data_IF_113224214845
#
_entry.id   IF_113224214845
#
_cell.length_a   1.000
_cell.length_b   1.000
_cell.length_c   1.000
_cell.angle_alpha   90.00
_cell.angle_beta   90.00
_cell.angle_gamma   90.00
#
_symmetry.space_group_name_H-M   'P 1'
#
loop_
_entity.id
_entity.type
_entity.pdbx_description
1 polymer ?
#
# COMPACT_ATOMS: atom_id res chain seq x y z
N UNK A 1 -14.32 -12.34 2.85
CA UNK A 1 -13.45 -11.79 2.37
C UNK A 1 -12.17 -10.40 2.61
N UNK A 2 -11.19 -10.55 2.91
CA UNK A 2 -10.32 -9.66 3.54
C UNK A 2 -9.57 -8.39 2.68
N UNK A 3 -9.79 -6.99 2.96
CA UNK A 3 -9.64 -6.37 2.00
C UNK A 3 -8.42 -5.51 2.79
N UNK A 4 -7.17 -5.17 2.03
CA UNK A 4 -6.27 -4.29 2.67
C UNK A 4 -6.47 -3.11 1.95
N UNK A 5 -6.18 -1.76 2.63
CA UNK A 5 -5.80 -0.85 1.26
C UNK A 5 -4.77 -0.29 2.25
N UNK A 6 -3.78 0.31 1.12
CA UNK A 6 -2.63 0.88 1.68
C UNK A 6 -2.52 2.68 1.41
N UNK A 7 -2.38 3.29 1.72
CA UNK A 7 -2.03 4.72 0.90
C UNK A 7 -0.73 4.87 1.61
N UNK A 8 -0.41 5.31 0.20
CA UNK A 8 1.65 5.82 0.00
C UNK A 8 1.40 6.86 -1.21
N UNK A 9 2.83 7.38 -0.86
CA UNK A 9 3.16 8.34 -1.50
C UNK A 9 3.95 7.85 -2.79
N UNK A 10 3.25 8.62 -4.39
CA UNK A 10 4.08 8.26 -5.81
C UNK A 10 5.64 8.10 -5.47
N UNK A 11 6.00 7.31 -6.67
CA UNK A 11 7.48 7.28 -6.71
C UNK A 11 7.73 5.78 -7.02
N UNK A 12 7.23 4.55 -6.52
CA UNK A 12 7.83 3.41 -6.73
C UNK A 12 7.51 2.91 -7.85
N UNK A 13 8.38 1.76 -8.09
CA UNK A 13 8.08 1.68 -9.54
C UNK A 13 6.74 0.20 -9.29
N UNK A 14 6.63 -0.57 -10.70
CA UNK A 14 5.14 -1.35 -10.72
C UNK A 14 6.02 -3.01 -9.86
N UNK A 15 7.31 -2.91 -10.18
CA UNK A 15 7.63 -4.51 -9.49
C UNK A 15 7.36 -4.31 -7.95
N UNK A 16 7.98 -2.99 -7.18
CA UNK A 16 7.84 -2.97 -6.14
C UNK A 16 6.49 -2.81 -5.60
N UNK A 17 5.62 -2.27 -6.05
CA UNK A 17 4.18 -2.42 -5.44
C UNK A 17 3.73 -3.60 -5.80
N UNK A 18 4.40 -4.67 -6.76
CA UNK A 18 3.48 -5.84 -6.77
C UNK A 18 4.25 -6.87 -5.59
N UNK A 19 5.34 -6.41 -5.02
CA UNK A 19 6.16 -7.15 -4.19
C UNK A 19 5.38 -7.00 -2.72
N UNK A 20 4.98 -5.50 -2.58
CA UNK A 20 3.82 -5.38 -1.84
C UNK A 20 2.49 -6.48 -1.27
N UNK A 21 2.07 -5.94 -2.69
CA UNK A 21 0.56 -6.91 -2.90
C UNK A 21 1.17 -8.21 -2.48
N UNK A 22 2.34 -8.63 -3.03
CA UNK A 22 2.34 -10.39 -2.48
C UNK A 22 2.73 -10.50 -1.42
N UNK A 23 3.19 -9.99 -0.75
CA UNK A 23 3.60 -10.00 0.68
C UNK A 23 2.37 -9.42 1.87
N UNK A 24 1.54 -8.40 1.65
CA UNK A 24 0.64 -8.12 2.43
C UNK A 24 -0.31 -9.22 2.44
N UNK A 25 -0.69 -10.05 1.54
CA UNK A 25 -1.08 -11.08 0.81
C UNK A 25 -0.94 -12.12 1.55
N UNK A 26 0.43 -12.67 1.26
CA UNK A 26 0.96 -13.57 2.20
C UNK A 26 0.28 -13.63 3.74
N UNK A 27 0.56 -12.48 4.32
CA UNK A 27 0.76 -11.94 5.57
C UNK A 27 -0.87 -11.92 6.02
N UNK A 28 -1.99 -11.88 4.96
CA UNK A 28 -3.25 -12.17 5.92
C UNK A 28 -3.96 -13.51 5.54
N UNK A 29 -3.01 -14.08 4.43
CA UNK A 29 -3.31 -15.54 4.02
C UNK A 29 -2.76 -16.50 5.58
N UNK A 30 -1.52 -16.22 5.84
CA UNK A 30 -1.43 -16.80 7.16
C UNK A 30 -2.20 -16.62 8.62
N UNK A 31 -2.37 -15.31 9.14
CA UNK A 31 -2.95 -14.69 9.96
C UNK A 31 -4.22 -14.93 10.04
N UNK A 32 -5.04 -14.51 8.94
CA UNK A 32 -6.36 -15.34 8.81
C UNK A 32 -6.86 -16.61 8.85
N UNK A 33 -6.12 -17.11 8.04
CA UNK A 33 -5.70 -19.25 8.06
C UNK A 33 -7.04 -18.59 6.97
N UNK A 34 -6.87 -17.70 5.45
CA UNK A 34 -8.19 -17.34 4.50
C UNK A 34 -7.40 -18.09 3.25
N UNK A 35 -7.86 -18.27 1.88
CA UNK A 35 -7.05 -18.78 0.71
C UNK A 35 -6.95 -17.66 0.45
N UNK A 36 -5.55 -17.17 -0.87
CA UNK A 36 -5.20 -16.21 -1.45
C UNK A 36 -6.15 -15.47 -2.15
N UNK A 37 -6.87 -16.24 -2.92
CA UNK A 37 -7.94 -15.43 -3.99
C UNK A 37 -9.14 -15.03 -3.20
N UNK A 38 -9.38 -15.25 -2.45
CA UNK A 38 -10.66 -14.00 -1.28
C UNK A 38 -9.27 -13.15 -0.66
N UNK A 39 -8.12 -12.49 -0.95
CA UNK A 39 -7.58 -11.60 -0.29
C UNK A 39 -7.68 -10.68 -1.26
N UNK A 40 -8.19 -9.18 -1.33
CA UNK A 40 -8.10 -8.55 -1.91
C UNK A 40 -6.92 -7.39 -1.08
N UNK A 41 -5.83 -6.64 -1.70
CA UNK A 41 -5.05 -5.56 -1.59
C UNK A 41 -5.03 -4.48 -2.44
N UNK A 42 -5.40 -3.34 -2.38
CA UNK A 42 -5.20 -2.37 -2.81
C UNK A 42 -4.42 -0.93 -2.57
N UNK A 43 -3.92 -0.45 -3.24
CA UNK A 43 -2.72 0.32 -2.97
C UNK A 43 -3.14 1.57 -3.95
N UNK A 44 -3.30 2.60 -2.79
CA UNK A 44 -3.77 4.05 -3.60
C UNK A 44 -2.16 4.90 -3.11
N UNK A 45 -2.39 5.02 -4.62
CA UNK A 45 -1.36 6.82 -4.59
C UNK A 45 -1.63 8.26 -4.31
N UNK A 46 -0.58 8.13 -3.68
CA UNK A 46 -1.32 9.93 -3.58
C UNK A 46 0.35 10.52 -3.66
N UNK A 47 -0.45 12.38 -4.48
CA UNK A 47 0.73 12.87 -4.39
C UNK A 47 1.18 13.48 -4.02
N UNK A 48 2.49 13.92 -3.80
CA UNK A 48 3.62 14.24 -2.59
C UNK A 48 3.44 15.93 -2.44
N UNK A 49 2.02 16.43 -3.29
CA UNK A 49 1.69 17.42 -2.85
C UNK A 49 -0.03 17.46 -1.91
N UNK A 50 -0.01 16.29 -1.98
CA UNK A 50 -1.53 16.01 -1.34
C UNK A 50 -0.76 14.89 0.04
N UNK A 51 0.52 15.01 0.33
CA UNK A 51 0.52 14.16 1.35
C UNK A 51 1.43 14.99 2.74
N UNK A 52 0.43 15.57 3.48
CA UNK A 52 1.12 16.34 4.80
C UNK A 52 1.56 15.45 5.71
N UNK A 53 2.95 16.21 6.05
CA UNK A 53 3.60 15.97 7.26
C UNK A 53 3.62 17.27 7.83
N UNK A 54 3.14 17.33 9.15
CA UNK A 54 3.35 18.16 9.88
C UNK A 54 3.10 19.59 9.65
N UNK A 55 2.08 19.29 9.03
CA UNK A 55 1.36 20.99 8.24
C UNK A 55 2.04 21.25 7.43
N UNK A 56 2.74 20.20 6.21
CA UNK A 56 3.30 20.78 5.35
C UNK A 56 3.19 19.40 4.16
N UNK A 57 3.20 19.82 2.93
CA UNK A 57 3.22 18.61 1.84
C UNK A 57 4.28 18.05 1.66
N UNK A 58 4.71 16.67 1.86
CA UNK A 58 5.74 16.20 1.31
C UNK A 58 6.59 16.52 0.81
N UNK A 59 6.15 17.32 -0.73
CA UNK A 59 6.81 17.97 -1.89
C UNK A 59 8.14 18.83 -1.23
N UNK A 60 7.70 19.46 -0.48
CA UNK A 60 8.33 20.48 0.39
C UNK A 60 9.66 20.15 1.03
N UNK A 61 9.73 18.70 1.58
CA UNK A 61 10.57 18.07 2.13
C UNK A 61 11.58 18.01 1.20
N UNK A 62 13.05 18.08 2.16
CA UNK A 62 14.30 17.52 1.38
C UNK A 62 14.96 16.25 1.67
#
# INVERSE_FOLDING_TARGET
>A
MPIAIIHLMEGRDDEKKARAIAAVTQALVEALDVKAESVRVILQEVPKTQWGIAGKPASTRK
#
